data_IF_438186414387
#
_entry.id   IF_438186414387
#
_cell.length_a   1.000
_cell.length_b   1.000
_cell.length_c   1.000
_cell.angle_alpha   90.00
_cell.angle_beta   90.00
_cell.angle_gamma   90.00
#
_symmetry.space_group_name_H-M   'P 1'
#
loop_
_entity.id
_entity.type
_entity.pdbx_description
1 polymer ?
#
# COMPACT_ATOMS: atom_id res chain seq x y z
N UNK A 1 -1.30 -26.72 26.74
CA UNK A 1 -1.27 -25.53 27.88
C UNK A 1 -0.90 -24.48 27.28
N UNK A 2 -1.67 -23.47 27.21
CA UNK A 2 -1.07 -21.71 26.40
C UNK A 2 -0.73 -21.24 27.29
N UNK A 3 0.56 -20.55 27.15
CA UNK A 3 0.84 -19.18 27.87
C UNK A 3 0.40 -17.78 26.88
N UNK A 4 -0.15 -17.14 27.89
CA UNK A 4 -0.70 -15.58 26.94
C UNK A 4 0.46 -14.70 27.37
N UNK A 5 1.12 -14.23 25.91
CA UNK A 5 2.22 -13.24 25.91
C UNK A 5 1.83 -12.18 26.17
N UNK A 6 2.46 -11.32 26.94
CA UNK A 6 2.16 -9.77 27.51
C UNK A 6 3.10 -8.44 27.70
N UNK A 7 2.63 -7.14 27.24
CA UNK A 7 3.29 -6.46 27.19
C UNK A 7 3.41 -6.33 28.42
N UNK A 8 4.16 -5.60 28.74
CA UNK A 8 4.57 -4.44 30.53
C UNK A 8 3.22 -3.90 31.05
N UNK A 9 2.84 -3.59 29.93
CA UNK A 9 1.49 -2.90 30.60
C UNK A 9 0.40 -3.39 31.04
N UNK A 10 0.26 -4.79 29.76
CA UNK A 10 -0.85 -5.60 30.83
C UNK A 10 -0.53 -5.93 31.82
N UNK A 11 0.60 -6.75 31.82
CA UNK A 11 1.13 -7.40 32.93
C UNK A 11 1.29 -6.57 34.59
N UNK A 12 1.14 -5.66 34.41
CA UNK A 12 1.12 -4.50 35.56
C UNK A 12 -0.12 -4.41 35.93
N UNK A 13 -0.90 -4.44 34.99
CA UNK A 13 -2.54 -4.29 35.37
C UNK A 13 -3.09 -5.65 35.69
N UNK A 14 -2.71 -6.79 35.37
CA UNK A 14 -2.68 -8.09 35.62
C UNK A 14 -1.95 -8.51 36.74
N UNK A 15 -1.21 -8.10 37.67
CA UNK A 15 -1.01 -8.20 38.38
C UNK A 15 -0.18 -9.32 39.05
N UNK A 16 0.23 -9.87 37.54
CA UNK A 16 0.54 -11.63 36.70
C UNK A 16 2.13 -10.87 37.27
N UNK A 17 2.81 -12.84 37.84
CA UNK A 17 4.40 -12.62 37.71
C UNK A 17 4.22 -13.73 36.37
N UNK A 18 5.44 -12.87 35.41
CA UNK A 18 5.54 -13.73 34.02
C UNK A 18 6.26 -14.53 34.55
N UNK A 19 6.09 -16.09 33.39
CA UNK A 19 6.61 -17.22 33.54
C UNK A 19 7.92 -16.95 31.97
N UNK A 20 9.39 -17.33 32.68
CA UNK A 20 10.38 -16.98 32.06
C UNK A 20 10.82 -17.65 30.66
N UNK A 21 10.33 -19.04 30.94
CA UNK A 21 10.12 -19.87 29.50
C UNK A 21 8.75 -21.01 29.79
N UNK A 22 7.57 -20.11 29.00
CA UNK A 22 6.50 -20.97 29.01
C UNK A 22 6.98 -22.29 28.05
N UNK A 23 6.41 -23.39 28.16
CA UNK A 23 7.02 -24.55 26.91
C UNK A 23 5.82 -23.73 25.68
N UNK A 24 6.55 -24.49 24.71
CA UNK A 24 5.38 -24.06 23.43
C UNK A 24 3.81 -25.12 23.32
N UNK A 25 3.48 -24.33 23.23
CA UNK A 25 1.55 -24.75 22.86
C UNK A 25 1.74 -25.66 22.19
N UNK A 26 0.86 -26.95 22.57
CA UNK A 26 0.38 -27.89 22.13
C UNK A 26 -0.86 -27.85 21.11
N UNK A 27 -1.54 -26.57 20.69
CA UNK A 27 -3.05 -26.77 19.97
C UNK A 27 -2.50 -26.14 18.38
N UNK A 28 -3.79 -26.17 17.86
CA UNK A 28 -3.67 -25.60 16.30
C UNK A 28 -2.98 -24.15 15.85
N UNK A 29 -3.23 -23.09 16.67
CA UNK A 29 -3.57 -22.13 16.59
C UNK A 29 -1.74 -21.19 17.13
N UNK A 30 -1.42 -22.21 18.04
CA UNK A 30 -0.10 -21.94 18.63
C UNK A 30 -0.28 -20.52 19.56
N UNK A 31 1.02 -19.72 19.75
CA UNK A 31 1.08 -18.56 20.61
C UNK A 31 0.23 -17.31 20.60
N UNK A 32 0.29 -16.85 20.89
CA UNK A 32 -0.64 -15.56 21.68
C UNK A 32 0.27 -14.45 22.14
N UNK A 33 0.31 -13.33 21.52
CA UNK A 33 0.57 -12.16 22.29
C UNK A 33 -0.20 -10.83 22.72
N UNK A 34 -0.28 -10.34 24.05
CA UNK A 34 -1.28 -9.46 23.97
C UNK A 34 -1.60 -7.77 24.60
N UNK A 35 -1.86 -7.18 24.27
CA UNK A 35 -1.46 -5.55 25.17
C UNK A 35 -3.12 -4.84 25.38
N UNK A 36 -2.59 -4.00 26.61
CA UNK A 36 -3.70 -3.83 26.82
C UNK A 36 -4.12 -2.18 26.60
N UNK A 37 -5.11 -2.22 25.58
CA UNK A 37 -5.67 -0.58 25.17
C UNK A 37 -7.03 0.08 25.60
N UNK A 38 -6.64 1.29 25.39
CA UNK A 38 -8.16 2.03 25.86
C UNK A 38 -8.22 3.23 24.60
N UNK A 39 -10.00 2.80 24.42
CA UNK A 39 -10.71 3.78 23.43
C UNK A 39 -11.79 4.61 24.65
N UNK A 40 -11.48 5.74 24.59
CA UNK A 40 -12.33 6.45 25.39
C UNK A 40 -12.15 5.86 26.42
N UNK A 41 -13.32 5.96 27.40
CA UNK A 41 -13.60 5.51 29.23
C UNK A 41 -13.71 3.59 28.95
N UNK A 42 -13.49 2.91 28.05
CA UNK A 42 -13.44 1.65 27.82
C UNK A 42 -11.54 1.15 27.27
N UNK A 43 -11.15 -0.06 28.34
CA UNK A 43 -10.39 -0.96 28.22
C UNK A 43 -10.89 -2.05 27.35
N UNK A 44 -9.51 -2.67 27.12
CA UNK A 44 -9.96 -3.85 25.90
C UNK A 44 -8.23 -4.57 26.43
N UNK A 45 -8.43 -5.70 26.21
CA UNK A 45 -6.78 -6.18 26.31
C UNK A 45 -7.11 -6.95 24.04
N UNK A 46 -7.01 -6.54 23.39
CA UNK A 46 -5.87 -6.68 22.11
C UNK A 46 -4.65 -7.70 21.94
N UNK A 47 -5.47 -9.46 21.75
CA UNK A 47 -4.69 -10.58 22.02
C UNK A 47 -4.29 -10.10 20.19
N UNK A 48 -3.18 -11.00 19.71
CA UNK A 48 -2.51 -11.32 18.42
C UNK A 48 -2.37 -12.22 18.49
N UNK A 49 -2.35 -13.56 17.39
CA UNK A 49 -1.73 -14.96 17.45
C UNK A 49 -0.97 -14.67 17.14
N UNK A 50 0.28 -15.47 16.98
CA UNK A 50 1.36 -15.95 16.53
C UNK A 50 1.72 -15.88 14.59
N UNK A 51 1.26 -17.18 14.59
CA UNK A 51 0.74 -17.86 13.00
C UNK A 51 0.39 -17.41 12.57
N UNK A 52 -1.05 -16.93 12.50
CA UNK A 52 -2.23 -16.75 11.56
C UNK A 52 -2.17 -15.27 11.63
N UNK A 53 -1.57 -14.02 12.79
CA UNK A 53 -2.64 -13.15 12.84
C UNK A 53 -3.60 -12.50 13.54
N UNK A 54 -4.60 -13.68 13.61
CA UNK A 54 -6.17 -13.38 14.18
C UNK A 54 -6.17 -12.65 15.60
N UNK A 55 -6.62 -11.49 15.47
CA UNK A 55 -7.04 -10.41 16.55
C UNK A 55 -8.15 -10.68 17.46
N UNK A 56 -8.03 -11.09 18.77
CA UNK A 56 -8.75 -10.52 19.78
C UNK A 56 -9.21 -9.57 20.41
N UNK A 57 -10.33 -8.79 20.49
CA UNK A 57 -10.74 -8.09 21.44
C UNK A 57 -10.80 -7.95 21.82
N UNK A 58 -10.67 -8.27 23.73
CA UNK A 58 -11.61 -8.43 24.55
C UNK A 58 -11.41 -7.22 26.19
N UNK A 59 -13.19 -7.31 26.70
CA UNK A 59 -13.08 -6.08 27.49
C UNK A 59 -11.99 -6.54 28.34
N UNK A 60 -11.03 -5.73 29.28
CA UNK A 60 -9.69 -5.50 29.91
C UNK A 60 -10.70 -6.26 31.76
N UNK A 61 -11.35 -5.40 31.84
CA UNK A 61 -12.08 -5.75 33.31
C UNK A 61 -13.34 -6.87 33.17
N UNK A 62 -13.42 -7.49 34.06
CA UNK A 62 -12.58 -8.05 35.29
C UNK A 62 -11.59 -8.99 34.94
N UNK A 63 -10.25 -8.63 35.08
CA UNK A 63 -9.35 -9.38 34.68
C UNK A 63 -9.17 -11.00 35.45
N UNK A 64 -9.83 -10.92 36.61
CA UNK A 64 -9.64 -12.83 37.19
C UNK A 64 -10.44 -13.79 36.09
N UNK A 65 -11.19 -13.03 35.27
CA UNK A 65 -12.04 -13.79 34.36
C UNK A 65 -11.31 -13.74 32.54
N UNK A 66 -10.30 -13.18 32.53
CA UNK A 66 -9.80 -13.04 31.27
C UNK A 66 -9.57 -14.01 30.57
N UNK A 67 -9.19 -15.21 31.12
CA UNK A 67 -8.49 -16.44 30.19
C UNK A 67 -10.23 -16.86 29.68
N UNK A 68 -11.27 -16.95 30.85
CA UNK A 68 -12.75 -17.51 30.17
C UNK A 68 -13.41 -16.57 28.82
N UNK A 69 -12.98 -15.17 29.21
CA UNK A 69 -13.37 -14.28 28.23
C UNK A 69 -13.13 -14.55 26.70
N UNK A 70 -11.26 -14.79 27.04
CA UNK A 70 -10.56 -14.91 25.76
C UNK A 70 -10.98 -16.31 25.25
N UNK A 71 -11.08 -17.30 25.51
CA UNK A 71 -11.93 -18.63 25.10
C UNK A 71 -13.45 -18.41 24.60
N UNK A 72 -13.75 -17.21 25.29
CA UNK A 72 -15.34 -17.47 24.57
C UNK A 72 -15.46 -16.65 23.33
N UNK A 73 -14.42 -15.43 23.71
CA UNK A 73 -14.04 -14.74 22.06
C UNK A 73 -13.51 -15.06 20.84
N UNK A 74 -12.23 -16.26 21.45
CA UNK A 74 -11.78 -16.92 20.30
C UNK A 74 -13.06 -18.23 19.36
N UNK A 75 -13.56 -18.44 20.73
CA UNK A 75 -14.62 -19.52 19.92
C UNK A 75 -15.91 -18.81 19.13
N UNK A 76 -16.06 -17.58 19.79
CA UNK A 76 -17.27 -17.00 18.88
C UNK A 76 -16.62 -16.59 17.14
N UNK A 77 -15.20 -16.03 17.17
CA UNK A 77 -14.55 -15.82 16.24
C UNK A 77 -14.31 -17.07 15.13
N UNK A 78 -14.23 -18.30 15.81
CA UNK A 78 -13.70 -19.43 15.15
C UNK A 78 -15.25 -20.33 14.55
N UNK A 79 -16.04 -19.75 14.80
CA UNK A 79 -17.55 -20.14 14.42
C UNK A 79 -17.85 -19.15 13.42
N UNK A 80 -17.52 -18.00 13.58
CA UNK A 80 -17.57 -16.82 12.71
C UNK A 80 -16.87 -17.39 11.43
N UNK A 81 -15.59 -17.97 11.40
CA UNK A 81 -14.98 -18.30 10.36
C UNK A 81 -15.55 -19.73 9.57
N UNK A 82 -16.24 -20.60 10.16
CA UNK A 82 -17.27 -21.55 9.78
C UNK A 82 -16.44 -22.66 10.15
N UNK A 83 -15.70 -22.47 11.15
CA UNK A 83 -14.69 -23.76 12.00
C UNK A 83 -16.15 -24.96 12.48
N UNK A 84 -15.58 -25.73 12.10
CA UNK A 84 -16.46 -26.86 12.97
C UNK A 84 -16.59 -26.80 14.12
N UNK A 85 -18.11 -26.69 14.96
CA UNK A 85 -18.27 -26.50 16.38
C UNK A 85 -17.32 -27.05 17.17
N UNK A 86 -17.01 -28.68 16.92
CA UNK A 86 -16.35 -29.58 17.80
C UNK A 86 -14.79 -29.07 18.18
N UNK A 87 -14.51 -28.63 16.96
CA UNK A 87 -12.87 -28.31 16.39
C UNK A 87 -12.46 -26.52 17.27
N UNK A 88 -13.63 -25.89 16.68
CA UNK A 88 -13.57 -24.65 17.43
C UNK A 88 -13.98 -24.65 18.52
N UNK A 89 -14.72 -25.60 19.53
CA UNK A 89 -14.34 -25.57 20.93
C UNK A 89 -13.48 -25.80 21.42
N UNK A 90 -12.81 -27.20 21.08
CA UNK A 90 -11.70 -28.25 21.44
C UNK A 90 -10.05 -26.80 21.46
N UNK A 91 -10.07 -26.09 20.18
CA UNK A 91 -9.31 -25.55 20.09
C UNK A 91 -9.27 -23.74 20.70
N UNK A 92 -10.38 -23.50 21.16
CA UNK A 92 -10.44 -22.55 22.28
C UNK A 92 -10.03 -22.99 23.37
N UNK A 93 -10.69 -23.93 23.83
CA UNK A 93 -10.40 -24.83 25.45
C UNK A 93 -8.81 -24.84 25.30
N UNK A 94 -8.32 -25.37 24.21
CA UNK A 94 -6.65 -25.66 24.39
C UNK A 94 -6.13 -24.68 24.56
N UNK A 95 -6.74 -23.22 24.01
CA UNK A 95 -5.83 -22.08 23.49
C UNK A 95 -5.49 -21.19 25.38
N UNK A 96 -7.00 -21.50 26.21
CA UNK A 96 -7.41 -20.89 27.32
C UNK A 96 -6.32 -20.32 28.01
N UNK A 97 -5.80 -19.30 28.36
CA UNK A 97 -4.34 -18.87 29.12
C UNK A 97 -4.63 -19.48 30.07
N UNK A 98 -3.34 -20.25 31.24
CA UNK A 98 -3.01 -21.13 32.37
C UNK A 98 -2.15 -19.55 33.18
N UNK A 99 -1.20 -18.96 32.02
CA UNK A 99 -0.13 -18.06 32.98
C UNK A 99 0.37 -17.54 32.07
N UNK A 100 0.92 -16.41 32.05
CA UNK A 100 1.28 -14.86 31.77
C UNK A 100 2.68 -14.85 31.29
N UNK A 101 3.49 -14.58 30.09
CA UNK A 101 4.59 -14.55 29.98
C UNK A 101 4.98 -12.97 29.55
N UNK A 102 6.19 -12.74 29.06
CA UNK A 102 6.57 -11.53 28.76
C UNK A 102 6.77 -12.10 26.61
N UNK A 103 6.31 -10.77 26.45
CA UNK A 103 6.16 -10.20 24.87
C UNK A 103 7.58 -11.15 24.45
N UNK A 104 8.04 -11.07 23.00
CA UNK A 104 9.39 -11.61 23.00
C UNK A 104 9.26 -11.44 20.95
N UNK A 105 8.12 -11.09 20.49
CA UNK A 105 8.03 -11.18 18.85
C UNK A 105 7.74 -9.89 18.74
N UNK A 106 8.83 -9.25 18.03
CA UNK A 106 9.05 -8.12 17.51
C UNK A 106 8.00 -7.89 16.37
N UNK A 107 7.30 -8.85 15.32
CA UNK A 107 6.65 -8.78 14.49
C UNK A 107 5.09 -8.80 14.64
N UNK A 108 4.66 -9.43 15.71
CA UNK A 108 3.31 -9.47 16.37
C UNK A 108 3.10 -8.18 17.22
N UNK A 109 4.22 -7.37 17.81
CA UNK A 109 4.00 -5.99 18.24
C UNK A 109 3.75 -5.22 17.27
N UNK A 110 4.22 -5.45 15.95
CA UNK A 110 3.80 -4.30 14.89
C UNK A 110 2.31 -4.22 14.22
N UNK A 111 1.85 -5.90 14.10
CA UNK A 111 0.68 -6.06 14.15
C UNK A 111 -0.83 -5.50 15.32
N UNK A 112 0.41 -5.16 16.55
CA UNK A 112 -0.57 -4.85 17.78
C UNK A 112 -0.94 -3.71 17.43
N UNK A 113 0.51 -2.58 17.21
CA UNK A 113 -0.19 -1.49 17.05
C UNK A 113 -0.62 -1.13 15.97
N UNK A 114 -0.77 -2.26 14.74
CA UNK A 114 -1.77 -1.47 13.43
C UNK A 114 -3.05 -1.72 13.96
N UNK A 115 -3.37 -3.33 14.36
CA UNK A 115 -5.09 -3.34 14.92
C UNK A 115 -5.05 -2.22 15.95
N UNK A 116 -4.05 -1.83 16.78
CA UNK A 116 -4.67 -0.49 17.77
C UNK A 116 -5.15 0.93 17.04
N UNK A 117 -4.40 1.18 16.45
CA UNK A 117 -4.48 2.00 15.10
C UNK A 117 -6.03 2.10 14.63
N UNK A 118 -6.43 1.21 13.73
CA UNK A 118 -7.59 0.69 12.95
C UNK A 118 -8.74 0.74 14.03
N UNK A 119 -8.26 -0.19 15.16
CA UNK A 119 -10.26 0.00 15.95
C UNK A 119 -9.92 1.51 16.69
N UNK A 120 -9.14 2.17 17.05
CA UNK A 120 -9.01 3.44 17.17
C UNK A 120 -10.01 4.33 16.35
N UNK A 121 -9.65 4.22 15.40
CA UNK A 121 -10.57 5.16 14.30
C UNK A 121 -11.96 4.72 14.40
N UNK A 122 -12.42 3.23 13.97
CA UNK A 122 -13.74 2.57 14.18
C UNK A 122 -14.08 3.06 15.65
N UNK A 123 -13.54 2.90 16.83
CA UNK A 123 -14.30 3.48 17.74
C UNK A 123 -14.20 4.84 18.00
N UNK A 124 -13.67 5.66 17.41
CA UNK A 124 -14.13 6.65 17.65
C UNK A 124 -15.17 7.42 16.81
N UNK A 125 -15.95 6.86 15.11
CA UNK A 125 -16.81 6.98 14.86
C UNK A 125 -17.94 6.14 15.63
N UNK A 126 -17.97 4.99 16.11
CA UNK A 126 -19.07 3.86 16.99
C UNK A 126 -18.57 3.64 18.18
N UNK A 127 -19.21 4.87 19.58
CA UNK A 127 -18.77 4.16 20.55
C UNK A 127 -19.79 3.66 21.14
N UNK A 128 -20.59 2.32 20.44
CA UNK A 128 -21.28 1.39 20.65
C UNK A 128 -21.00 -0.09 20.24
N UNK A 129 -19.44 0.13 19.42
CA UNK A 129 -18.60 -1.45 19.17
C UNK A 129 -18.67 -2.06 20.74
N UNK A 130 -18.84 -3.17 20.37
CA UNK A 130 -18.40 -4.27 21.49
C UNK A 130 -17.38 -4.66 20.89
N UNK A 131 -16.62 -5.62 22.30
CA UNK A 131 -15.71 -6.34 21.96
C UNK A 131 -15.12 -7.63 20.82
N UNK A 132 -16.95 -8.01 20.61
CA UNK A 132 -17.00 -9.05 19.57
C UNK A 132 -17.20 -8.00 17.93
N UNK A 133 -17.81 -6.92 18.31
CA UNK A 133 -17.69 -6.29 17.00
C UNK A 133 -16.28 -5.87 16.39
N UNK A 134 -15.72 -5.84 17.41
CA UNK A 134 -14.04 -5.30 16.99
C UNK A 134 -13.16 -6.63 16.75
N UNK A 135 -13.68 -7.55 16.89
CA UNK A 135 -12.88 -9.01 16.96
C UNK A 135 -13.37 -9.28 15.59
N UNK A 136 -15.00 -9.09 14.84
CA UNK A 136 -14.89 -9.40 13.61
C UNK A 136 -14.42 -8.60 12.44
N UNK A 137 -14.10 -7.24 13.20
CA UNK A 137 -13.11 -6.42 11.91
C UNK A 137 -11.93 -6.60 11.64
N UNK A 138 -11.16 -6.80 13.22
CA UNK A 138 -9.78 -7.48 12.97
C UNK A 138 -9.78 -8.78 12.51
N UNK A 139 -10.59 -9.48 11.98
CA UNK A 139 -10.86 -10.76 10.98
C UNK A 139 -10.57 -10.57 9.68
N UNK A 140 -11.10 -9.17 9.14
CA UNK A 140 -10.96 -9.09 7.44
C UNK A 140 -10.49 -8.05 7.69
N UNK A 141 -9.44 -7.84 8.58
CA UNK A 141 -8.11 -6.45 7.84
C UNK A 141 -6.55 -7.01 7.71
N UNK A 142 -6.54 -6.40 6.59
CA UNK A 142 -5.23 -6.80 6.02
C UNK A 142 -4.29 -6.61 7.13
N UNK A 143 -3.51 -7.71 6.92
CA UNK A 143 -1.70 -7.73 7.97
C UNK A 143 -1.08 -7.87 6.94
N UNK A 144 0.18 -6.95 6.75
CA UNK A 144 0.97 -6.74 6.40
C UNK A 144 2.43 -6.95 7.09
N UNK A 145 2.48 -8.53 6.60
CA UNK A 145 4.10 -9.31 7.61
C UNK A 145 4.20 -10.35 6.52
N UNK A 146 5.62 -10.31 6.44
CA UNK A 146 6.09 -10.86 5.10
C UNK A 146 5.62 -11.77 4.54
N UNK A 147 5.73 -11.79 3.30
CA UNK A 147 5.46 -13.20 2.62
C UNK A 147 3.82 -13.74 2.76
N UNK A 148 2.70 -13.65 1.81
CA UNK A 148 1.50 -14.59 1.74
C UNK A 148 0.35 -14.58 2.82
N UNK A 149 0.36 -13.45 3.55
CA UNK A 149 -0.94 -12.90 4.63
C UNK A 149 -1.67 -12.00 4.25
N UNK A 150 -2.56 -12.40 3.27
CA UNK A 150 -3.78 -10.91 2.95
C UNK A 150 -4.97 -11.06 3.97
N UNK A 151 -5.08 -12.40 4.52
CA UNK A 151 -6.05 -11.99 5.35
C UNK A 151 -6.22 -13.03 6.49
N UNK A 152 -5.83 -12.31 8.12
CA UNK A 152 -5.93 -13.52 9.04
C UNK A 152 -7.26 -14.26 9.28
N UNK A 153 -8.40 -14.45 8.93
CA UNK A 153 -9.47 -15.01 8.30
C UNK A 153 -9.04 -16.38 7.82
N UNK A 154 -8.41 -16.12 6.81
CA UNK A 154 -7.98 -17.32 5.34
C UNK A 154 -6.61 -17.98 6.44
N UNK A 155 -6.11 -17.11 7.03
CA UNK A 155 -5.11 -18.31 7.82
C UNK A 155 -5.42 -19.44 8.71
N UNK A 156 -6.47 -18.46 9.62
CA UNK A 156 -7.19 -19.41 10.18
C UNK A 156 -7.94 -20.48 10.05
N UNK A 157 -8.26 -20.59 8.50
CA UNK A 157 -9.60 -22.04 7.65
C UNK A 157 -8.25 -22.77 7.16
N UNK A 158 -6.85 -21.76 6.97
CA UNK A 158 -6.08 -22.97 6.39
C UNK A 158 -5.19 -24.09 7.64
N UNK A 159 -5.37 -23.58 9.02
CA UNK A 159 -4.52 -24.02 10.18
C UNK A 159 -5.64 -25.05 10.77
N UNK A 160 -7.11 -25.05 9.81
CA UNK A 160 -8.49 -26.26 10.38
C UNK A 160 -8.50 -27.04 8.83
N UNK A 161 -7.51 -26.80 8.07
CA UNK A 161 -7.27 -27.51 6.71
C UNK A 161 -8.92 -27.33 6.27
N UNK A 162 -9.42 -26.06 6.06
CA UNK A 162 -10.28 -25.74 5.42
C UNK A 162 -9.33 -24.19 3.88
N UNK A 163 -10.47 -24.50 3.01
CA UNK A 163 -10.33 -23.45 2.17
C UNK A 163 -10.40 -22.06 2.80
N UNK A 164 -9.68 -21.50 1.98
CA UNK A 164 -9.64 -19.72 2.40
C UNK A 164 -11.29 -19.41 2.22
N UNK A 165 -11.86 -18.38 3.11
CA UNK A 165 -13.15 -17.54 2.87
C UNK A 165 -13.04 -17.21 1.47
N UNK A 166 -13.48 -17.68 0.68
CA UNK A 166 -13.74 -17.67 -1.01
C UNK A 166 -13.31 -15.89 -1.20
N UNK A 167 -12.78 -15.02 -2.31
CA UNK A 167 -13.20 -13.97 -2.44
C UNK A 167 -14.92 -13.51 -2.18
N UNK A 168 -14.70 -12.60 -1.51
CA UNK A 168 -16.38 -11.96 -1.04
C UNK A 168 -16.17 -11.41 -2.25
N UNK A 169 -16.92 -11.78 -3.61
CA UNK A 169 -17.26 -10.99 -4.56
C UNK A 169 -18.32 -10.21 -4.11
N UNK A 170 -18.04 -8.63 -4.26
CA UNK A 170 -18.85 -8.21 -4.85
C UNK A 170 -19.97 -8.16 -5.67
N UNK A 171 -21.15 -8.86 -5.39
CA UNK A 171 -21.93 -9.02 -6.11
C UNK A 171 -22.40 -7.84 -7.28
N UNK A 172 -21.89 -8.04 -8.64
CA UNK A 172 -21.87 -6.79 -9.50
C UNK A 172 -23.41 -6.34 -9.22
N UNK A 173 -24.22 -5.82 -8.22
CA UNK A 173 -25.02 -4.70 -8.92
C UNK A 173 -24.84 -4.01 -9.86
N UNK A 174 -25.77 -4.31 -11.37
CA UNK A 174 -25.57 -4.01 -12.06
C UNK A 174 -25.88 -2.24 -12.02
N UNK A 175 -25.15 -1.04 -12.24
CA UNK A 175 -25.89 0.09 -12.15
C UNK A 175 -26.83 0.00 -12.57
N UNK A 176 -28.00 0.74 -12.10
CA UNK A 176 -29.57 1.11 -11.85
C UNK A 176 -29.67 1.14 -13.49
N UNK A 177 -30.29 0.92 -14.29
CA UNK A 177 -30.74 1.81 -15.41
C UNK A 177 -30.97 2.96 -15.31
N UNK A 178 -30.96 4.09 -16.02
CA UNK A 178 -30.40 5.86 -16.17
C UNK A 178 -31.83 5.77 -15.40
N UNK A 179 -31.80 7.05 -14.42
CA UNK A 179 -33.08 7.23 -13.85
C UNK A 179 -33.31 8.63 -14.38
N UNK A 180 -34.33 8.73 -15.12
CA UNK A 180 -34.41 9.99 -16.34
C UNK A 180 -35.46 11.32 -15.21
N UNK A 181 -34.10 11.99 -14.60
CA UNK A 181 -34.84 12.68 -13.24
C UNK A 181 -33.44 13.96 -12.61
N UNK A 182 -32.40 13.39 -12.92
CA UNK A 182 -31.14 13.76 -12.20
C UNK A 182 -30.45 14.94 -13.30
N UNK A 183 -30.78 16.27 -12.50
CA UNK A 183 -30.86 17.88 -13.36
C UNK A 183 -29.25 17.68 -13.58
N UNK A 184 -29.05 17.95 -14.87
CA UNK A 184 -27.86 18.37 -15.60
C UNK A 184 -27.64 19.57 -14.97
N UNK A 185 -26.21 19.62 -14.27
CA UNK A 185 -25.82 20.89 -14.02
C UNK A 185 -25.35 21.68 -15.06
N UNK A 186 -25.85 22.52 -15.17
CA UNK A 186 -25.01 23.30 -16.89
C UNK A 186 -23.49 23.50 -16.09
N UNK A 187 -22.72 23.17 -16.98
CA UNK A 187 -21.27 23.61 -17.17
C UNK A 187 -21.13 24.89 -17.19
N UNK A 188 -20.67 25.92 -16.34
CA UNK A 188 -20.22 27.27 -16.78
C UNK A 188 -19.65 27.21 -17.99
N UNK A 189 -19.84 27.80 -18.80
CA UNK A 189 -19.08 28.29 -20.45
C UNK A 189 -18.02 28.96 -20.07
N UNK A 190 -16.71 28.44 -20.92
CA UNK A 190 -15.28 28.72 -20.49
C UNK A 190 -15.50 30.63 -21.19
N UNK A 191 -14.68 30.99 -19.92
CA UNK A 191 -14.12 32.68 -19.99
C UNK A 191 -13.38 32.93 -21.16
N UNK A 192 -13.20 34.17 -22.22
CA UNK A 192 -12.24 33.74 -23.29
C UNK A 192 -10.79 34.54 -22.68
N UNK A 193 -10.13 33.64 -23.31
CA UNK A 193 -8.15 34.21 -22.35
C UNK A 193 -8.35 35.36 -22.75
N UNK A 194 -8.11 36.55 -22.56
CA UNK A 194 -7.29 37.63 -22.69
C UNK A 194 -5.82 37.27 -23.38
N UNK A 195 -5.84 37.48 -24.61
CA UNK A 195 -3.84 37.34 -25.05
C UNK A 195 -3.08 38.58 -24.09
N UNK A 196 -1.94 37.55 -23.59
CA UNK A 196 -0.81 38.26 -23.55
C UNK A 196 0.30 38.15 -24.09
N UNK A 197 0.71 39.10 -25.09
CA UNK A 197 1.59 38.70 -25.60
C UNK A 197 2.81 39.33 -25.58
N UNK A 198 3.35 38.74 -24.63
CA UNK A 198 4.75 38.82 -24.56
C UNK A 198 5.79 38.14 -24.55
N UNK A 199 6.77 38.17 -26.05
CA UNK A 199 7.83 37.78 -26.74
C UNK A 199 8.91 37.84 -25.20
N UNK A 200 9.72 36.40 -25.61
CA UNK A 200 11.27 36.04 -25.29
C UNK A 200 11.44 34.55 -25.54
N UNK A 201 12.51 34.50 -26.27
CA UNK A 201 12.65 33.26 -26.39
C UNK A 201 13.21 32.12 -27.73
N UNK A 202 13.46 33.12 -28.78
CA UNK A 202 14.08 31.95 -29.66
C UNK A 202 14.70 30.21 -29.75
N UNK A 203 14.21 29.69 -30.11
CA UNK A 203 15.02 28.36 -30.78
C UNK A 203 14.65 27.26 -30.01
N UNK A 204 13.82 26.54 -29.45
CA UNK A 204 13.52 25.26 -29.49
C UNK A 204 12.57 24.40 -30.75
N UNK A 205 13.33 23.87 -31.44
CA UNK A 205 12.96 23.12 -32.43
C UNK A 205 11.89 22.31 -31.91
N UNK A 206 10.59 22.55 -32.91
CA UNK A 206 9.21 22.28 -33.35
C UNK A 206 9.67 20.26 -32.57
N UNK A 207 9.08 19.51 -31.99
CA UNK A 207 9.45 18.05 -32.01
C UNK A 207 8.36 17.68 -33.44
N UNK A 208 9.39 16.57 -33.92
CA UNK A 208 8.84 16.01 -34.85
C UNK A 208 7.18 15.30 -35.23
N UNK A 209 6.92 15.26 -36.34
CA UNK A 209 5.32 15.20 -35.99
C UNK A 209 5.58 13.56 -35.34
N UNK A 210 4.38 13.21 -34.71
CA UNK A 210 4.62 11.66 -34.17
C UNK A 210 5.43 11.74 -32.72
N UNK A 211 6.04 12.87 -32.32
CA UNK A 211 7.05 12.87 -31.25
C UNK A 211 5.37 12.71 -29.86
N UNK A 212 5.50 11.86 -29.36
CA UNK A 212 4.78 11.44 -28.12
C UNK A 212 5.40 12.42 -27.36
N UNK A 213 5.54 13.30 -26.17
CA UNK A 213 6.39 13.50 -25.17
C UNK A 213 5.94 13.03 -24.27
N UNK A 214 6.85 12.24 -23.79
CA UNK A 214 7.36 11.02 -22.77
C UNK A 214 6.51 11.06 -21.59
N UNK A 215 6.56 12.28 -20.96
CA UNK A 215 6.05 12.92 -19.82
C UNK A 215 4.72 13.88 -20.40
N UNK A 216 4.28 13.72 -20.91
CA UNK A 216 2.74 14.11 -21.34
C UNK A 216 1.21 12.86 -20.83
N UNK A 217 0.92 13.77 -20.49
CA UNK A 217 -0.35 12.97 -19.77
C UNK A 217 -1.06 12.02 -21.04
N UNK A 218 -1.56 11.01 -20.36
CA UNK A 218 -2.03 9.75 -21.20
C UNK A 218 -3.48 10.81 -22.31
N UNK A 219 -4.00 10.61 -23.32
CA UNK A 219 -5.07 10.97 -23.80
C UNK A 219 -6.16 9.82 -23.39
N UNK A 220 -7.75 10.23 -23.17
CA UNK A 220 -9.07 9.80 -23.00
C UNK A 220 -9.15 8.38 -23.05
N UNK A 221 -8.70 8.00 -24.92
CA UNK A 221 -8.81 7.09 -25.79
C UNK A 221 -7.45 6.34 -25.31
N UNK A 222 -6.25 6.85 -24.70
CA UNK A 222 -4.76 6.15 -24.32
C UNK A 222 -5.64 5.60 -23.13
N UNK A 223 -5.77 5.85 -21.94
CA UNK A 223 -6.60 5.57 -20.89
C UNK A 223 -7.48 4.47 -21.26
N UNK A 224 -8.29 5.00 -21.95
CA UNK A 224 -9.44 3.30 -22.79
C UNK A 224 -8.54 1.87 -23.64
N UNK A 225 -7.66 2.71 -23.95
CA UNK A 225 -7.11 1.36 -24.66
C UNK A 225 -6.13 0.87 -23.38
N UNK A 226 -5.57 1.23 -22.49
CA UNK A 226 -4.68 0.71 -21.06
C UNK A 226 -5.62 -0.02 -20.10
N UNK A 227 -7.03 0.24 -20.02
CA UNK A 227 -8.17 -0.34 -19.23
C UNK A 227 -8.54 -1.34 -19.79
N UNK A 228 -8.53 -1.66 -21.06
CA UNK A 228 -9.56 -2.28 -21.71
C UNK A 228 -8.24 -3.60 -21.87
N UNK A 229 -7.10 -3.20 -22.15
CA UNK A 229 -6.18 -4.09 -22.02
C UNK A 229 -5.67 -4.88 -20.65
N UNK A 230 -5.47 -3.98 -19.43
CA UNK A 230 -5.87 -4.27 -17.87
C UNK A 230 -7.04 -5.20 -17.37
N UNK A 231 -8.23 -5.09 -17.96
CA UNK A 231 -9.11 -5.95 -17.46
C UNK A 231 -9.19 -6.87 -18.77
N UNK A 232 -8.36 -7.69 -19.44
CA UNK A 232 -9.06 -9.18 -20.15
C UNK A 232 -8.38 -9.93 -19.46
N UNK A 233 -9.83 -11.26 -19.91
CA UNK A 233 -9.52 -12.40 -18.68
C UNK A 233 -8.57 -12.88 -18.13
N UNK A 234 -7.28 -12.84 -19.09
CA UNK A 234 -6.19 -13.38 -18.66
C UNK A 234 -5.35 -12.73 -17.76
N UNK A 235 -5.62 -11.22 -17.68
CA UNK A 235 -5.15 -10.22 -16.69
C UNK A 235 -5.84 -10.18 -15.55
N UNK A 236 -7.40 -10.11 -15.39
CA UNK A 236 -8.10 -9.66 -14.62
C UNK A 236 -8.20 -9.75 -13.11
N UNK A 237 -7.66 -11.18 -13.10
CA UNK A 237 -7.61 -11.44 -11.79
C UNK A 237 -5.83 -11.45 -10.90
N UNK A 238 -5.47 -10.80 -11.27
CA UNK A 238 -3.84 -11.14 -11.10
C UNK A 238 -3.37 -9.39 -11.28
N UNK A 239 -3.90 -8.92 -12.46
CA UNK A 239 -3.12 -7.35 -12.67
C UNK A 239 -4.27 -6.05 -12.34
N UNK A 240 -3.11 -5.13 -11.99
CA UNK A 240 -3.87 -3.77 -11.49
C UNK A 240 -5.09 -3.43 -12.49
N UNK A 241 -6.02 -2.88 -12.02
CA UNK A 241 -7.19 -1.89 -12.81
C UNK A 241 -6.29 -0.54 -13.32
N UNK A 242 -6.96 0.53 -13.80
CA UNK A 242 -6.20 1.47 -14.36
C UNK A 242 -6.24 2.98 -13.36
N UNK A 243 -7.52 2.49 -12.29
CA UNK A 243 -7.55 3.45 -11.24
C UNK A 243 -6.27 3.06 -10.27
N UNK A 244 -6.45 1.65 -9.62
CA UNK A 244 -5.40 1.13 -8.96
C UNK A 244 -3.78 1.64 -9.58
N UNK A 245 -3.82 1.42 -10.69
CA UNK A 245 -2.32 1.73 -10.87
C UNK A 245 -1.90 3.13 -11.02
N UNK A 246 -2.89 4.01 -11.07
CA UNK A 246 -2.64 5.35 -11.58
C UNK A 246 -2.29 5.74 -9.47
N UNK A 247 -2.85 5.15 -8.82
CA UNK A 247 -2.50 5.19 -7.31
C UNK A 247 -1.03 4.70 -6.69
N UNK A 248 -1.25 3.43 -7.42
CA UNK A 248 0.26 2.99 -6.95
C UNK A 248 1.50 3.87 -7.50
N UNK A 249 1.27 4.10 -8.86
CA UNK A 249 2.38 5.16 -9.47
C UNK A 249 2.68 6.15 -8.48
N UNK A 250 1.33 7.31 -7.80
CA UNK A 250 1.69 8.14 -6.89
C UNK A 250 2.23 7.78 -5.79
N UNK A 251 1.90 6.44 -5.16
CA UNK A 251 2.75 6.11 -4.17
C UNK A 251 4.66 5.70 -4.15
N UNK A 252 4.63 5.33 -5.17
CA UNK A 252 6.30 4.87 -6.25
C UNK A 252 7.01 6.73 -5.91
N UNK A 253 6.49 7.74 -7.13
CA UNK A 253 6.71 8.97 -7.87
C UNK A 253 6.87 9.20 -6.20
N UNK A 254 6.16 9.49 -5.25
CA UNK A 254 6.55 10.28 -3.62
C UNK A 254 7.31 9.24 -2.61
N UNK A 255 7.50 8.18 -3.13
CA UNK A 255 8.21 7.86 -2.29
C UNK A 255 9.75 8.19 -1.34
N UNK A 256 10.32 8.07 -0.26
CA UNK A 256 11.23 8.89 0.07
C UNK A 256 12.44 8.47 -0.96
N UNK A 257 12.61 6.99 -1.36
CA UNK A 257 13.78 6.95 -2.12
C UNK A 257 13.16 6.27 -3.92
N UNK A 258 14.29 6.13 -4.38
CA UNK A 258 13.90 6.00 -5.99
C UNK A 258 13.46 4.22 -6.24
N UNK A 259 12.76 3.98 -6.60
CA UNK A 259 11.93 2.54 -7.01
C UNK A 259 12.72 2.59 -8.45
N UNK A 260 13.17 1.63 -8.97
CA UNK A 260 13.72 1.40 -10.24
C UNK A 260 12.37 0.64 -10.95
N UNK A 261 11.86 1.01 -11.92
CA UNK A 261 10.98 0.36 -12.89
C UNK A 261 10.96 -1.19 -12.22
N UNK A 262 12.36 -1.92 -12.89
CA UNK A 262 12.78 -3.08 -12.64
C UNK A 262 11.95 -3.87 -11.23
N UNK A 263 11.96 -3.09 -10.44
CA UNK A 263 10.84 -3.73 -9.19
C UNK A 263 9.63 -3.69 -8.63
N UNK A 264 8.80 -1.96 -9.61
CA UNK A 264 7.32 -2.11 -9.19
C UNK A 264 6.61 -2.26 -10.44
N UNK A 265 7.36 -2.42 -11.91
CA UNK A 265 6.95 -2.87 -12.99
C UNK A 265 5.92 -4.11 -13.06
N UNK A 266 6.46 -4.84 -12.39
CA UNK A 266 6.06 -6.34 -12.42
C UNK A 266 5.00 -6.72 -11.81
N UNK A 267 4.70 -5.96 -10.36
CA UNK A 267 3.01 -5.63 -9.23
C UNK A 267 2.24 -5.47 -10.39
N UNK A 268 2.67 -4.38 -11.06
CA UNK A 268 1.26 -3.63 -12.30
C UNK A 268 0.71 -5.14 -13.08
N UNK A 269 1.03 -6.31 -13.46
CA UNK A 269 0.91 -7.48 -14.02
C UNK A 269 0.40 -8.46 -12.66
N UNK A 270 1.20 -8.58 -11.71
CA UNK A 270 0.90 -9.40 -10.76
C UNK A 270 1.18 -9.06 -9.54
N UNK A 271 -0.16 -8.29 -8.85
CA UNK A 271 -0.54 -8.48 -7.62
C UNK A 271 -0.19 -8.60 -6.66
N UNK A 272 0.12 -10.35 -6.51
CA UNK A 272 -0.27 -10.92 -5.73
C UNK A 272 1.58 -11.50 -5.20
N UNK A 273 2.32 -11.42 -6.50
CA UNK A 273 4.08 -12.01 -6.07
C UNK A 273 4.93 -11.03 -6.98
N UNK A 274 4.28 -10.10 -8.04
CA UNK A 274 5.19 -9.39 -8.70
C UNK A 274 6.47 -9.74 -9.42
N UNK A 275 6.02 -11.13 -9.64
CA UNK A 275 7.06 -12.24 -10.08
C UNK A 275 6.86 -12.81 -11.90
N UNK A 276 5.81 -12.94 -12.26
CA UNK A 276 5.02 -13.47 -13.83
C UNK A 276 4.64 -11.92 -14.24
N UNK A 277 5.63 -12.19 -15.70
CA UNK A 277 5.42 -11.21 -16.59
C UNK A 277 3.95 -10.74 -17.70
N UNK A 278 3.90 -9.38 -17.52
CA UNK A 278 2.39 -9.54 -19.23
C UNK A 278 2.44 -10.50 -19.85
N UNK A 279 1.39 -11.20 -19.70
CA UNK A 279 1.09 -12.30 -21.19
C UNK A 279 0.73 -11.06 -22.01
N UNK A 280 1.62 -10.84 -23.04
CA UNK A 280 1.54 -9.83 -24.34
C UNK A 280 1.10 -11.09 -25.41
N UNK A 281 0.64 -10.57 -26.70
CA UNK A 281 0.03 -11.30 -27.61
C UNK A 281 1.25 -11.44 -28.24
N UNK A 282 2.17 -10.18 -28.54
CA UNK A 282 2.67 -9.44 -29.65
C UNK A 282 3.98 -8.77 -28.72
N UNK A 283 4.83 -8.36 -29.57
CA UNK A 283 6.10 -7.71 -29.12
C UNK A 283 5.28 -6.21 -29.43
N UNK A 284 4.40 -5.51 -30.33
CA UNK A 284 3.84 -4.58 -30.97
C UNK A 284 3.14 -4.15 -29.93
N UNK A 285 2.25 -5.15 -29.29
CA UNK A 285 1.20 -5.14 -28.08
C UNK A 285 2.22 -4.79 -26.37
N UNK A 286 3.08 -5.60 -26.44
CA UNK A 286 3.99 -5.20 -25.39
C UNK A 286 5.08 -3.82 -25.57
N UNK A 287 4.99 -3.23 -26.61
CA UNK A 287 6.41 -1.86 -26.44
C UNK A 287 4.70 -0.98 -26.54
N UNK A 288 3.58 -1.32 -26.96
CA UNK A 288 2.69 -0.03 -26.70
C UNK A 288 2.35 -0.09 -25.04
N UNK A 289 1.39 -0.91 -24.80
CA UNK A 289 1.41 -1.28 -23.24
C UNK A 289 2.25 -0.51 -22.61
N UNK A 290 3.74 -1.29 -22.84
CA UNK A 290 4.36 -0.87 -21.31
C UNK A 290 4.82 1.18 -21.79
N UNK A 291 4.91 1.41 -23.01
CA UNK A 291 5.07 3.24 -23.21
C UNK A 291 3.66 3.43 -22.63
N UNK A 292 2.65 3.15 -22.47
CA UNK A 292 1.66 4.14 -22.02
C UNK A 292 1.51 3.74 -20.43
N UNK A 293 2.23 2.32 -19.91
CA UNK A 293 2.03 2.04 -18.62
C UNK A 293 3.26 3.50 -18.08
N UNK A 294 4.49 3.85 -18.68
CA UNK A 294 5.64 4.24 -18.31
C UNK A 294 5.46 5.86 -18.37
N UNK A 295 4.37 6.23 -19.54
CA UNK A 295 3.75 7.88 -19.87
C UNK A 295 3.09 8.08 -18.41
N UNK A 296 2.20 7.18 -17.74
CA UNK A 296 1.26 7.24 -16.95
C UNK A 296 1.98 7.71 -15.99
N UNK A 297 3.06 6.61 -15.47
CA UNK A 297 3.96 6.96 -14.39
C UNK A 297 4.82 8.49 -15.16
N UNK A 298 5.32 8.51 -15.65
CA UNK A 298 6.21 9.79 -16.06
C UNK A 298 4.98 11.27 -15.88
N UNK A 299 3.68 11.31 -16.41
CA UNK A 299 2.28 12.31 -15.79
C UNK A 299 2.60 12.31 -14.55
N UNK A 300 2.75 11.30 -13.60
CA UNK A 300 2.31 11.48 -12.01
C UNK A 300 3.64 12.11 -11.56
N UNK A 301 4.96 11.64 -12.39
CA UNK A 301 6.03 12.13 -11.75
C UNK A 301 6.39 13.47 -11.87
N UNK A 302 5.77 13.86 -13.17
CA UNK A 302 6.03 15.65 -14.22
C UNK A 302 5.03 16.13 -12.95
N UNK A 303 3.59 15.58 -12.73
CA UNK A 303 2.64 16.55 -11.85
C UNK A 303 3.00 17.17 -10.21
N UNK A 304 4.01 16.00 -9.55
CA UNK A 304 4.61 15.98 -8.42
C UNK A 304 6.08 16.66 -8.35
N UNK A 305 6.52 17.47 -9.23
CA UNK A 305 7.84 17.80 -9.73
C UNK A 305 7.44 19.43 -9.76
N UNK A 306 6.54 19.76 -11.10
CA UNK A 306 6.10 21.60 -11.42
C UNK A 306 5.05 21.82 -10.92
N UNK A 307 3.73 21.01 -10.65
CA UNK A 307 2.53 21.73 -10.32
C UNK A 307 1.77 20.63 -9.50
N UNK A 308 2.36 20.07 -8.11
CA UNK A 308 1.42 19.19 -6.93
C UNK A 308 0.76 19.87 -6.80
N UNK A 309 0.14 20.65 -6.49
CA UNK A 309 -1.32 20.84 -6.25
C UNK A 309 -2.04 21.24 -7.10
N UNK A 310 -1.83 20.89 -8.27
CA UNK A 310 -3.22 20.59 -9.37
C UNK A 310 -2.57 19.06 -10.21
N UNK A 311 -2.06 18.12 -9.06
CA UNK A 311 -2.71 17.02 -8.96
C UNK A 311 -3.61 15.93 -8.86
N UNK A 312 -4.87 15.74 -10.16
CA UNK A 312 -5.78 15.36 -10.24
C UNK A 312 -5.87 13.70 -10.21
N UNK A 313 -6.23 13.35 -9.06
CA UNK A 313 -6.30 11.87 -9.24
C UNK A 313 -7.24 11.29 -10.49
N UNK A 314 -7.40 10.32 -11.00
CA UNK A 314 -8.04 9.88 -12.10
C UNK A 314 -10.01 9.77 -11.58
N UNK A 315 -10.23 9.42 -10.78
CA UNK A 315 -11.72 9.18 -10.17
C UNK A 315 -11.80 10.79 -9.71
N UNK A 316 -11.09 11.89 -9.78
CA UNK A 316 -11.52 12.96 -9.87
C UNK A 316 -11.37 13.95 -10.95
N UNK A 317 -10.99 13.33 -11.69
CA UNK A 317 -11.09 13.76 -13.31
C UNK A 317 -12.28 13.34 -14.41
N UNK A 318 -12.88 12.15 -14.00
CA UNK A 318 -13.76 11.16 -14.63
C UNK A 318 -14.37 9.96 -13.87
N UNK A 319 -16.16 9.95 -13.12
CA UNK A 319 -16.43 9.56 -12.55
C UNK A 319 -16.46 7.95 -12.77
N UNK A 320 -16.14 7.78 -13.72
CA UNK A 320 -15.85 6.24 -14.01
C UNK A 320 -14.96 5.49 -13.72
N UNK A 321 -13.87 6.46 -13.12
CA UNK A 321 -12.93 5.48 -12.01
C UNK A 321 -13.57 5.49 -10.90
N UNK A 322 -12.77 4.44 -9.83
CA UNK A 322 -13.37 4.16 -9.03
C UNK A 322 -12.39 4.76 -7.64
N UNK A 323 -12.27 5.53 -6.61
CA UNK A 323 -11.23 6.06 -5.50
C UNK A 323 -10.92 5.03 -4.30
N UNK A 324 -11.39 4.51 -4.33
CA UNK A 324 -11.49 2.78 -3.70
C UNK A 324 -10.52 1.77 -4.56
N UNK A 325 -10.23 1.85 -5.69
CA UNK A 325 -9.67 1.11 -6.44
C UNK A 325 -8.07 2.12 -6.64
N UNK A 326 -8.30 3.56 -6.40
CA UNK A 326 -7.28 4.04 -6.62
C UNK A 326 -6.23 3.78 -5.03
N UNK A 327 -6.96 4.42 -4.00
CA UNK A 327 -6.33 4.05 -2.66
C UNK A 327 -5.87 2.78 -2.69
N UNK A 328 -6.55 1.62 -2.93
CA UNK A 328 -5.90 0.40 -2.94
C UNK A 328 -4.10 0.22 -3.36
N UNK A 329 -4.44 0.32 -4.95
CA UNK A 329 -3.04 0.83 -5.39
C UNK A 329 -2.00 1.91 -4.71
N UNK A 330 -2.46 2.79 -4.10
CA UNK A 330 -1.66 3.79 -3.36
C UNK A 330 -1.35 2.88 -2.30
N UNK A 331 -2.21 2.37 -1.60
CA UNK A 331 -1.54 1.06 -0.11
C UNK A 331 -0.77 0.07 -0.62
N UNK A 332 -0.80 -0.52 -1.82
CA UNK A 332 0.23 -1.56 -1.98
C UNK A 332 1.64 -0.91 -2.20
N UNK A 333 1.61 0.70 -3.12
CA UNK A 333 2.48 1.12 -3.08
C UNK A 333 3.87 1.65 -2.16
N UNK A 334 3.31 1.32 -1.16
CA UNK A 334 3.93 1.64 0.35
C UNK A 334 4.65 0.60 1.17
N UNK A 335 4.55 -0.16 -0.25
CA UNK A 335 5.71 -1.63 0.42
C UNK A 335 7.37 -1.28 0.14
N UNK A 336 7.01 -0.42 -0.89
CA UNK A 336 8.21 0.04 -1.11
C UNK A 336 8.85 0.73 -0.24
N UNK A 337 10.17 0.79 0.63
CA UNK A 337 10.65 1.66 1.82
C UNK A 337 9.60 1.43 2.99
N UNK A 338 8.79 0.20 3.21
CA UNK A 338 8.06 0.27 4.07
C UNK A 338 8.14 1.00 5.69
N UNK A 339 9.66 0.40 5.71
CA UNK A 339 10.16 1.13 7.18
C UNK A 339 9.71 2.76 7.34
N UNK A 340 10.42 3.30 5.79
CA UNK A 340 9.64 4.97 5.97
C UNK A 340 8.25 5.30 6.22
N UNK A 341 7.33 4.36 5.52
CA UNK A 341 6.25 5.14 5.54
C UNK A 341 5.39 4.13 6.50
N UNK A 342 5.75 3.54 7.00
CA UNK A 342 5.24 3.18 8.62
C UNK A 342 5.99 4.15 9.58
N UNK A 343 6.90 4.61 9.48
CA UNK A 343 7.14 5.73 10.28
C UNK A 343 6.72 7.18 10.21
N UNK A 344 6.37 7.41 8.59
CA UNK A 344 5.55 8.87 9.26
C UNK A 344 3.90 8.29 9.22
N UNK A 345 3.63 7.22 8.89
CA UNK A 345 1.73 7.00 9.29
C UNK A 345 1.79 7.12 10.68
N UNK A 346 2.71 6.80 11.51
CA UNK A 346 3.14 6.77 13.00
C UNK A 346 3.04 8.40 13.50
N UNK A 347 3.49 8.94 12.80
CA UNK A 347 3.75 10.54 12.88
C UNK A 347 2.48 11.52 12.29
N UNK A 348 2.10 11.21 11.45
CA UNK A 348 1.35 12.29 10.37
C UNK A 348 -0.35 11.38 10.02
N UNK A 349 -0.45 10.05 11.18
CA UNK A 349 -1.58 9.25 10.77
C UNK A 349 -2.65 10.00 10.35
N UNK A 350 -3.07 11.49 10.30
CA UNK A 350 -4.49 12.04 9.61
C UNK A 350 -4.36 12.06 8.02
N UNK A 351 -3.05 11.96 7.88
CA UNK A 351 -2.66 12.30 6.23
C UNK A 351 -2.92 10.83 5.75
N UNK A 352 -2.65 9.76 6.31
CA UNK A 352 -3.15 8.59 5.39
C UNK A 352 -4.80 8.02 5.95
N UNK A 353 -5.44 8.60 6.63
CA UNK A 353 -7.00 8.33 6.99
C UNK A 353 -7.79 7.34 5.81
N UNK A 354 -7.61 9.12 4.83
CA UNK A 354 -8.68 9.00 3.09
C UNK A 354 -7.84 7.80 2.60
N UNK A 355 -6.79 7.60 2.44
CA UNK A 355 -6.33 6.01 1.85
C UNK A 355 -6.85 5.09 2.10
N UNK A 356 -6.67 4.69 3.94
CA UNK A 356 -6.60 4.15 4.23
C UNK A 356 -8.51 3.39 4.59
N UNK A 357 -9.85 4.44 4.89
CA UNK A 357 -10.76 4.60 4.62
C UNK A 357 -11.30 3.74 3.08
N UNK A 358 -10.89 4.51 2.20
CA UNK A 358 -11.52 4.15 0.69
C UNK A 358 -10.95 2.93 0.46
N UNK A 359 -9.23 2.84 0.73
CA UNK A 359 -8.58 1.76 -0.26
C UNK A 359 -8.42 0.22 0.72
N UNK A 360 -9.03 -0.05 1.65
CA UNK A 360 -9.12 -1.12 2.52
C UNK A 360 -9.72 -2.36 1.86
N UNK A 361 -10.36 -2.26 0.95
CA UNK A 361 -11.36 -3.62 0.51
C UNK A 361 -12.43 -3.58 1.06
N UNK A 362 -12.76 -3.04 2.16
CA UNK A 362 -13.91 -3.19 2.63
C UNK A 362 -15.87 -2.51 2.16
N UNK A 363 -16.62 -2.74 1.71
CA UNK A 363 -17.42 -2.33 1.89
C UNK A 363 -17.83 -0.88 2.68
N UNK A 364 -17.90 0.40 1.93
CA UNK A 364 -17.82 1.62 2.75
C UNK A 364 -19.76 1.65 3.02
N UNK A 365 -19.76 1.81 4.31
CA UNK A 365 -21.55 1.83 4.73
C UNK A 365 -22.00 2.89 4.36
N UNK A 366 -23.43 2.67 3.56
CA UNK A 366 -24.24 3.58 3.05
C UNK A 366 -24.40 5.03 3.74
N UNK A 367 -24.27 5.18 4.94
CA UNK A 367 -24.68 6.00 5.72
C UNK A 367 -23.40 6.97 5.32
N UNK A 368 -22.66 6.53 5.14
CA UNK A 368 -20.88 7.16 4.74
C UNK A 368 -20.87 7.97 3.66
N UNK A 369 -21.59 7.30 2.78
CA UNK A 369 -22.26 8.01 1.70
C UNK A 369 -23.13 9.23 1.89
N UNK A 370 -24.38 8.65 2.53
CA UNK A 370 -25.46 9.94 2.72
C UNK A 370 -24.89 11.30 3.74
N UNK A 371 -24.39 10.56 4.39
CA UNK A 371 -23.64 12.34 5.03
C UNK A 371 -22.08 12.11 4.43
N UNK A 372 -22.34 12.14 3.25
CA UNK A 372 -21.17 13.29 2.33
C UNK A 372 -19.07 12.75 2.30
N UNK A 373 -18.96 11.55 3.56
CA UNK A 373 -17.55 11.60 4.25
C UNK A 373 -16.79 10.98 2.47
N UNK A 374 -17.48 9.98 2.11
CA UNK A 374 -16.50 9.50 0.80
C UNK A 374 -16.45 10.88 0.08
N UNK A 375 -17.13 11.76 -0.42
CA UNK A 375 -16.69 12.85 -1.28
C UNK A 375 -15.24 13.60 -0.42
N UNK A 376 -15.25 14.20 0.76
CA UNK A 376 -14.69 14.78 1.61
C UNK A 376 -13.40 13.64 1.84
N UNK A 377 -13.50 12.62 1.75
CA UNK A 377 -12.07 11.99 1.95
C UNK A 377 -11.57 11.66 -0.19
N UNK A 378 -12.57 11.65 -0.63
CA UNK A 378 -12.00 11.70 -1.71
C UNK A 378 -11.48 13.49 -2.05
N UNK A 379 -11.92 14.58 -2.12
CA UNK A 379 -11.53 15.26 -2.12
C UNK A 379 -10.18 15.99 -1.08
N UNK A 380 -10.08 15.52 -0.28
CA UNK A 380 -8.61 15.90 0.50
C UNK A 380 -7.49 14.66 0.06
N UNK A 381 -7.00 13.80 -0.59
CA UNK A 381 -6.27 12.72 -1.37
C UNK A 381 -5.28 13.97 -1.99
N UNK A 382 -5.45 14.56 -3.00
CA UNK A 382 -4.37 15.18 -3.04
C UNK A 382 -3.40 15.92 -2.61
N UNK A 383 -4.35 16.89 -1.55
CA UNK A 383 -3.41 18.25 -0.85
C UNK A 383 -2.54 16.49 0.74
N UNK A 384 -3.14 15.41 0.89
CA UNK A 384 -2.49 14.74 1.51
C UNK A 384 -1.25 14.13 0.75
N UNK A 385 -1.19 13.54 -0.59
CA UNK A 385 0.08 13.22 -1.54
C UNK A 385 0.89 14.41 -1.45
N UNK A 386 0.28 15.91 -1.65
CA UNK A 386 1.35 16.71 -1.15
C UNK A 386 2.29 16.79 -0.40
N UNK A 387 1.52 17.13 1.37
CA UNK A 387 2.16 16.70 2.23
C UNK A 387 3.36 15.78 2.62
N UNK A 388 2.82 14.54 2.25
CA UNK A 388 3.80 13.22 2.29
C UNK A 388 5.25 13.38 1.49
N UNK A 389 4.48 14.07 0.59
CA UNK A 389 5.93 14.29 -0.52
C UNK A 389 6.81 15.78 0.13
N UNK A 390 6.09 16.69 0.53
CA UNK A 390 6.90 17.58 1.11
C UNK A 390 7.29 17.29 2.63
N UNK A 391 7.06 16.19 3.24
CA UNK A 391 8.10 15.74 4.31
C UNK A 391 9.12 15.52 3.99
N UNK A 392 8.93 13.94 2.63
CA UNK A 392 10.27 13.51 2.36
C UNK A 392 11.37 14.89 2.04
N UNK A 393 10.55 15.86 1.25
CA UNK A 393 11.71 16.29 0.52
C UNK A 393 12.82 17.23 1.89
N UNK A 394 12.15 17.93 2.92
CA UNK A 394 12.46 18.32 3.98
C UNK A 394 12.94 17.55 4.56
N UNK A 395 13.24 16.17 4.93
CA UNK A 395 14.01 15.18 5.58
C UNK A 395 15.18 14.73 4.76
N UNK A 396 15.27 15.08 3.22
CA UNK A 396 16.27 14.36 2.57
C UNK A 396 17.47 15.34 2.88
N UNK A 397 18.21 14.40 3.17
CA UNK A 397 19.38 14.99 3.20
C UNK A 397 20.32 15.52 2.15
N UNK A 398 20.71 16.95 2.11
CA UNK A 398 21.24 17.78 0.76
C UNK A 398 21.94 16.24 -0.17
N UNK A 399 21.78 16.07 -1.86
CA UNK A 399 22.83 15.19 -1.72
C UNK A 399 24.43 16.03 -2.10
N UNK A 400 24.83 15.04 -1.53
CA UNK A 400 26.49 15.70 -1.61
C UNK A 400 26.86 15.67 -2.94
N UNK A 401 27.22 17.14 -3.25
CA UNK A 401 27.58 17.75 -4.15
C UNK A 401 28.29 16.46 -5.54
N UNK A 402 28.19 16.09 -6.38
CA UNK A 402 28.86 15.56 -7.56
C UNK A 402 30.13 15.38 -6.88
N UNK A 403 30.64 14.33 -6.75
CA UNK A 403 32.40 14.27 -7.16
C UNK A 403 33.24 15.38 -8.03
N UNK A 404 34.16 16.27 -7.73
CA UNK A 404 34.12 17.29 -8.63
C UNK A 404 35.00 16.11 -10.42
N UNK A 405 34.57 16.77 -11.24
CA UNK A 405 34.70 15.85 -12.34
C UNK A 405 36.59 15.92 -12.32
N UNK A 406 36.39 14.04 -12.41
CA UNK A 406 37.69 13.65 -12.15
C UNK A 406 38.76 14.42 -13.31
N UNK A 407 39.68 15.32 -13.06
CA UNK A 407 40.51 16.14 -13.26
C UNK A 407 41.81 14.84 -13.77
N UNK A 408 42.01 14.52 -15.14
CA UNK A 408 42.86 13.76 -15.28
C UNK A 408 44.58 14.49 -15.21
N UNK A 409 45.21 14.16 -14.21
CA UNK A 409 46.53 14.04 -13.42
C UNK A 409 47.52 14.69 -14.39
N UNK A 410 47.21 13.64 -15.32
CA UNK A 410 48.12 13.79 -16.69
C UNK A 410 47.50 14.22 -17.93
N UNK A 411 48.29 14.87 -18.93
CA UNK A 411 47.96 16.00 -20.32
C UNK A 411 47.10 14.97 -21.06
N UNK A 412 46.25 15.28 -21.49
CA UNK A 412 45.28 14.24 -22.86
C UNK A 412 46.52 14.43 -23.86
N UNK A 413 46.99 13.20 -23.64
CA UNK A 413 47.81 12.70 -24.89
C UNK A 413 46.98 12.95 -26.18
N UNK A 414 47.60 13.94 -27.01
CA UNK A 414 47.08 14.29 -28.37
C UNK A 414 47.23 13.42 -29.36
N UNK A 415 46.49 13.10 -30.25
CA UNK A 415 45.96 12.15 -31.14
C UNK A 415 47.65 12.07 -31.84
N UNK A 416 48.44 13.25 -32.44
CA UNK A 416 49.47 13.07 -32.90
C UNK A 416 51.01 12.69 -32.08
N UNK A 417 50.53 13.19 -30.81
CA UNK A 417 51.86 13.08 -29.76
C UNK A 417 52.53 11.72 -29.64
N UNK A 418 53.51 11.54 -28.95
CA UNK A 418 54.34 10.42 -28.77
C UNK A 418 53.70 9.54 -28.21
N UNK A 419 53.32 8.45 -28.43
CA UNK A 419 52.72 7.57 -27.72
C UNK A 419 53.32 7.18 -26.30
N UNK A 420 52.50 6.96 -24.95
CA UNK A 420 52.90 6.42 -23.73
C UNK A 420 53.38 5.24 -23.64
N UNK A 421 53.08 4.47 -24.20
CA UNK A 421 53.84 2.91 -24.51
C UNK A 421 55.46 2.99 -24.86
N UNK A 422 56.12 4.02 -24.89
CA UNK A 422 57.71 4.20 -25.28
C UNK A 422 57.86 3.66 -26.67
N UNK A 423 56.67 3.20 -27.75
CA UNK A 423 57.41 2.73 -29.25
C UNK A 423 57.69 4.06 -29.76
N UNK A 424 57.75 5.46 -29.76
CA UNK A 424 58.40 6.93 -29.73
C UNK A 424 57.51 6.66 -31.68
N UNK A 425 56.23 5.99 -31.58
CA UNK A 425 55.17 6.37 -31.94
C UNK A 425 53.81 7.42 -32.42
N UNK A 426 53.45 7.88 -33.16
CA UNK A 426 52.04 8.84 -32.94
C UNK A 426 51.06 8.12 -32.17
N UNK A 427 50.70 8.59 -31.30
CA UNK A 427 49.60 7.94 -30.37
C UNK A 427 48.48 7.37 -31.49
N UNK A 428 48.09 8.05 -32.63
CA UNK A 428 46.89 7.41 -33.26
C UNK A 428 47.41 5.97 -34.40
N UNK A 429 48.66 5.79 -34.28
CA UNK A 429 49.44 5.10 -35.17
C UNK A 429 49.89 3.96 -34.17
N UNK A 430 49.70 3.82 -32.89
CA UNK A 430 49.89 2.92 -31.91
C UNK A 430 48.92 2.67 -30.98
N UNK A 431 48.87 2.72 -29.60
CA UNK A 431 47.85 2.45 -28.78
C UNK A 431 46.36 3.04 -29.10
N UNK A 432 46.49 4.29 -29.69
CA UNK A 432 44.89 4.60 -29.93
C UNK A 432 44.86 4.26 -31.96
N UNK A 433 45.38 2.91 -32.33
CA UNK A 433 45.07 2.88 -33.54
C UNK A 433 43.88 1.61 -33.15
N UNK A 434 42.74 1.66 -34.00
CA UNK A 434 41.43 0.59 -34.38
C UNK A 434 41.90 -0.74 -33.96
N UNK A 435 43.06 -1.08 -34.23
CA UNK A 435 43.54 -2.41 -33.95
C UNK A 435 44.06 -2.89 -32.34
N UNK A 436 43.99 -1.71 -31.74
CA UNK A 436 44.68 -1.75 -30.53
C UNK A 436 43.99 -1.00 -29.27
N UNK A 437 42.67 -0.48 -29.63
CA UNK A 437 41.68 -0.21 -28.66
C UNK A 437 40.89 -1.59 -28.36
N UNK A 438 40.93 -2.25 -27.10
CA UNK A 438 40.34 -3.13 -26.37
C UNK A 438 39.27 -2.65 -25.88
#
# INVERSE_FOLDING_TARGET
MTTLRCTAKLLKALKATPVESPPPPDNRLGEWTANLVRYGRKAFVLAVNEPTRLGLMIDAAPYASLGERFTEQLLNSLLWLGIPPEQALAEAEASCPRGFARSNSASVLATINRYCFDMEAHYHYDRELTAIDLSRRLLNEVVLSPAHIRFPADRVREAFDLPPERPRRVAFVEPPPDQPGATRLLRPEPRPSAGVSGGYGAGIPKPPAGFVDPGASLTAGELDELSAFLAQPRLRERAMDLAMLEGYAAAVVIAPEVVLPSDWLPWVWDLDDGAEPADFETEAEAQRILGLVMRLYNGVARAFTHEPVDFKPLYLRDSRWDARRWCEGFLIGLDFDEAQWLSLMDQERTWFTPFALLGNGEEILQEEYDCGNVERWKAIIPQRLVQMRDHWRRHRPEPEPPPPPMRRSEPKVGRNDPCTCGSGKKFKKCCGAPQTLH
#
